data_IF_943599628760
#
_entry.id   IF_943599628760
#
_cell.length_a   1.000
_cell.length_b   1.000
_cell.length_c   1.000
_cell.angle_alpha   90.00
_cell.angle_beta   90.00
_cell.angle_gamma   90.00
#
_symmetry.space_group_name_H-M   'P 1'
#
loop_
_entity.id
_entity.type
_entity.pdbx_description
1 polymer ?
#
# COMPACT_ATOMS: atom_id res chain seq x y z
N UNK A 1 -0.62 8.22 24.77
CA UNK A 1 0.83 8.58 24.39
C UNK A 1 0.80 10.18 24.63
N UNK A 2 0.06 10.71 23.87
CA UNK A 2 0.83 12.28 24.10
C UNK A 2 0.35 13.34 25.61
N UNK A 3 -0.51 12.29 26.41
CA UNK A 3 -0.75 12.92 27.78
C UNK A 3 0.53 12.12 28.60
N UNK A 4 0.61 11.16 28.15
CA UNK A 4 2.34 10.74 29.21
C UNK A 4 3.68 11.44 28.50
N UNK A 5 3.81 11.74 27.07
CA UNK A 5 4.81 12.39 26.41
C UNK A 5 4.37 13.67 25.73
N UNK A 6 5.41 14.54 25.85
CA UNK A 6 4.82 15.79 24.90
C UNK A 6 5.42 15.30 23.34
N UNK A 7 4.25 15.00 22.85
CA UNK A 7 4.49 14.93 21.32
C UNK A 7 3.98 16.09 20.44
N UNK A 8 4.73 16.67 19.81
CA UNK A 8 4.04 18.01 18.92
C UNK A 8 2.69 17.25 18.23
N UNK A 9 1.73 18.07 17.74
CA UNK A 9 0.48 17.81 17.16
C UNK A 9 0.95 17.53 15.59
N UNK A 10 2.10 17.74 14.74
CA UNK A 10 2.63 16.98 13.70
C UNK A 10 4.05 16.55 13.84
N UNK A 11 4.12 15.63 13.75
CA UNK A 11 5.29 14.62 13.87
C UNK A 11 6.83 16.08 12.54
N UNK A 12 7.55 16.19 13.07
CA UNK A 12 8.47 17.22 11.99
C UNK A 12 9.33 15.50 11.15
N UNK A 13 9.11 14.68 11.31
CA UNK A 13 9.83 14.00 10.36
C UNK A 13 8.36 13.45 8.95
N UNK A 14 7.36 13.88 9.33
CA UNK A 14 6.08 13.64 8.18
C UNK A 14 6.88 13.58 7.20
N UNK A 15 6.35 12.94 6.32
CA UNK A 15 6.49 12.53 5.19
C UNK A 15 6.36 14.35 3.87
N UNK A 16 5.57 14.74 4.08
CA UNK A 16 5.00 16.36 3.80
C UNK A 16 5.77 17.41 4.15
N UNK A 17 6.37 17.26 5.13
CA UNK A 17 7.45 18.23 5.85
C UNK A 17 8.91 17.73 5.54
N UNK A 18 9.04 16.57 5.32
CA UNK A 18 11.03 15.81 4.82
C UNK A 18 10.95 16.29 3.46
N UNK A 19 9.64 16.36 2.99
CA UNK A 19 10.07 16.73 1.03
C UNK A 19 10.33 18.20 1.35
N UNK A 20 9.67 18.89 1.41
CA UNK A 20 10.27 20.41 1.66
C UNK A 20 11.73 20.43 2.41
N UNK A 21 11.94 20.08 3.79
CA UNK A 21 13.52 19.78 3.24
C UNK A 21 14.18 19.36 2.92
N UNK A 22 14.17 18.46 2.33
CA UNK A 22 14.75 17.42 1.41
C UNK A 22 15.07 18.51 0.49
N UNK A 23 14.14 19.20 0.09
CA UNK A 23 13.80 19.97 -1.50
C UNK A 23 14.87 21.33 -1.13
N UNK A 24 14.82 21.46 0.18
CA UNK A 24 15.79 22.93 0.37
C UNK A 24 16.73 22.70 0.46
N UNK A 25 17.30 21.78 0.65
CA UNK A 25 18.72 21.09 0.97
C UNK A 25 19.42 20.76 -0.11
N UNK A 26 18.61 20.19 -0.90
CA UNK A 26 18.86 20.30 -2.51
C UNK A 26 19.21 20.88 -3.17
N UNK A 27 18.14 22.10 -3.22
CA UNK A 27 18.39 23.57 -3.63
C UNK A 27 19.30 24.60 -2.75
N UNK A 28 20.10 24.44 -1.83
CA UNK A 28 21.04 24.91 -1.13
C UNK A 28 22.76 24.53 -0.86
N UNK A 29 22.49 23.03 -1.20
CA UNK A 29 23.57 22.60 -1.44
C UNK A 29 24.45 22.74 -2.35
N UNK A 30 25.11 24.03 -2.00
CA UNK A 30 26.80 24.28 -2.64
C UNK A 30 27.61 23.27 -2.78
N UNK A 31 28.98 23.07 -3.32
CA UNK A 31 30.11 22.50 -4.01
C UNK A 31 30.17 21.50 -2.37
N UNK A 32 30.02 22.06 -1.91
CA UNK A 32 30.55 21.48 -0.39
C UNK A 32 29.54 20.59 0.57
N UNK A 33 28.44 20.58 0.06
CA UNK A 33 27.66 19.68 0.76
C UNK A 33 28.05 18.24 0.74
N UNK A 34 27.76 17.25 1.97
CA UNK A 34 28.48 15.94 2.27
C UNK A 34 27.81 15.22 1.06
N UNK A 35 26.25 15.17 1.10
CA UNK A 35 25.33 14.73 0.24
C UNK A 35 25.64 14.54 -1.35
N UNK A 36 26.58 15.83 -1.62
CA UNK A 36 26.68 15.90 -3.24
C UNK A 36 28.61 15.23 -3.67
N UNK A 37 28.94 14.78 -2.44
CA UNK A 37 29.95 13.93 -2.98
C UNK A 37 29.49 12.59 -3.66
N UNK A 38 28.43 12.30 -3.89
CA UNK A 38 28.01 11.08 -4.93
C UNK A 38 28.56 12.23 -5.87
N UNK A 39 28.76 11.42 -7.05
CA UNK A 39 29.20 12.43 -8.24
C UNK A 39 27.30 12.32 -9.48
N UNK A 40 26.85 11.16 -9.31
CA UNK A 40 25.69 10.90 -9.92
C UNK A 40 24.69 11.73 -9.17
N UNK A 41 24.20 12.12 -7.83
CA UNK A 41 23.25 12.75 -7.61
C UNK A 41 23.82 14.70 -7.70
N UNK A 42 24.91 14.69 -7.59
CA UNK A 42 25.67 16.00 -8.39
C UNK A 42 25.14 16.36 -9.24
N UNK A 43 25.19 15.78 -10.76
CA UNK A 43 25.22 15.39 -11.44
C UNK A 43 23.75 15.74 -12.04
N UNK A 44 22.70 15.10 -11.75
CA UNK A 44 21.58 14.86 -11.54
C UNK A 44 20.94 16.65 -11.15
N UNK A 45 21.37 16.81 -9.62
CA UNK A 45 20.85 18.52 -9.16
C UNK A 45 21.36 19.53 -10.32
N UNK A 46 22.18 19.25 -10.95
CA UNK A 46 22.84 20.14 -11.39
C UNK A 46 22.36 20.47 -13.22
N UNK A 47 21.53 19.42 -13.29
CA UNK A 47 20.68 19.52 -14.43
C UNK A 47 19.43 19.63 -14.26
N UNK A 48 19.07 19.35 -13.14
CA UNK A 48 17.29 19.71 -12.51
C UNK A 48 16.75 21.11 -12.42
N UNK A 49 15.78 20.79 -12.80
CA UNK A 49 14.71 22.08 -12.71
C UNK A 49 14.06 22.42 -11.42
N UNK A 50 13.38 23.17 -11.01
CA UNK A 50 12.42 23.14 -9.62
C UNK A 50 11.40 22.19 -9.46
N UNK A 51 10.90 20.78 -10.56
CA UNK A 51 9.68 20.29 -10.52
C UNK A 51 10.85 18.95 -10.07
N UNK A 52 11.68 18.59 -11.12
CA UNK A 52 12.98 17.10 -10.91
C UNK A 52 13.62 17.31 -9.50
N UNK A 53 13.27 18.50 -9.40
CA UNK A 53 14.49 18.28 -7.25
C UNK A 53 13.47 18.07 -6.63
N UNK A 54 11.52 18.53 -6.60
CA UNK A 54 10.62 18.34 -5.89
C UNK A 54 10.33 16.85 -6.00
N UNK A 55 10.45 15.94 -7.10
CA UNK A 55 10.13 14.77 -7.37
C UNK A 55 10.94 13.76 -6.64
N UNK A 56 12.41 14.33 -6.48
CA UNK A 56 13.30 13.86 -6.07
C UNK A 56 13.18 13.79 -4.42
N UNK A 57 13.04 14.82 -3.99
CA UNK A 57 12.69 15.40 -2.55
C UNK A 57 11.66 14.53 -2.12
N UNK A 58 10.14 14.36 -2.70
CA UNK A 58 9.44 13.43 -2.31
C UNK A 58 9.55 11.60 -2.76
N UNK A 59 10.34 11.24 -3.26
CA UNK A 59 11.31 9.72 -3.40
C UNK A 59 11.73 10.25 -2.03
N UNK A 60 13.02 10.64 -1.82
CA UNK A 60 13.75 10.45 -0.74
C UNK A 60 13.22 10.74 0.30
N UNK A 61 11.78 11.74 0.55
CA UNK A 61 10.69 11.65 1.60
C UNK A 61 10.36 10.47 2.44
N UNK A 62 10.08 9.71 1.00
CA UNK A 62 9.05 8.06 1.21
C UNK A 62 10.08 7.36 2.01
N UNK A 63 11.24 7.27 0.94
CA UNK A 63 11.85 5.95 1.42
C UNK A 63 12.83 6.57 3.05
N UNK A 64 13.27 7.68 3.71
CA UNK A 64 12.78 8.00 4.50
C UNK A 64 12.13 7.45 5.69
N UNK A 65 10.56 7.78 5.53
CA UNK A 65 9.76 7.29 6.35
C UNK A 65 9.64 5.92 6.17
N UNK A 66 9.74 5.21 5.02
CA UNK A 66 10.19 3.98 5.31
C UNK A 66 11.23 3.25 6.24
N UNK A 67 12.32 3.49 6.12
CA UNK A 67 13.47 3.80 7.05
C UNK A 67 12.82 3.38 8.41
N UNK A 68 12.32 5.17 8.70
CA UNK A 68 11.46 5.32 10.14
C UNK A 68 11.18 4.53 10.76
N UNK A 69 9.97 3.37 10.04
CA UNK A 69 9.06 2.44 10.22
C UNK A 69 9.62 1.10 10.43
N UNK A 70 10.55 0.94 9.35
CA UNK A 70 11.04 -0.43 9.50
C UNK A 70 12.44 -0.74 9.31
N UNK A 71 12.98 -0.25 9.33
CA UNK A 71 14.60 -0.25 9.63
C UNK A 71 15.27 0.96 10.57
N UNK A 72 14.63 1.15 11.42
CA UNK A 72 15.30 2.19 12.15
C UNK A 72 16.15 2.14 12.79
N UNK A 73 17.11 0.97 12.38
CA UNK A 73 18.34 0.54 13.51
C UNK A 73 19.54 1.11 12.17
N UNK A 74 19.08 0.82 10.61
CA UNK A 74 19.57 1.60 9.56
C UNK A 74 19.95 3.25 9.83
N UNK A 75 18.76 3.81 10.29
CA UNK A 75 19.01 5.72 10.74
C UNK A 75 19.71 5.65 12.20
N UNK A 76 19.85 5.18 12.66
CA UNK A 76 20.52 4.95 14.03
C UNK A 76 22.39 5.39 13.91
N UNK A 77 22.29 3.71 12.85
CA UNK A 77 23.92 3.76 12.39
C UNK A 77 24.55 4.51 11.35
N UNK A 78 23.76 5.40 10.58
CA UNK A 78 24.17 6.18 9.86
C UNK A 78 24.39 7.93 11.07
N UNK A 79 23.75 8.12 11.67
CA UNK A 79 23.61 9.24 12.65
C UNK A 79 24.82 8.84 13.83
N UNK A 80 25.32 7.72 13.83
CA UNK A 80 26.74 7.05 14.54
C UNK A 80 27.42 7.37 13.62
N UNK A 81 27.50 7.72 12.81
CA UNK A 81 28.31 7.45 10.81
C UNK A 81 29.32 6.11 10.47
N UNK A 82 28.32 5.26 10.94
CA UNK A 82 28.23 4.12 10.58
C UNK A 82 27.91 3.75 9.21
N UNK A 83 27.94 2.70 8.45
CA UNK A 83 27.29 1.90 7.34
C UNK A 83 26.87 0.83 7.77
N UNK A 84 25.44 0.69 7.13
CA UNK A 84 24.77 -0.18 7.18
C UNK A 84 24.85 -1.45 5.92
N UNK A 85 25.55 -1.26 4.74
CA UNK A 85 26.17 -1.51 3.43
C UNK A 85 27.70 -2.16 4.03
N UNK A 86 28.24 -1.66 4.35
CA UNK A 86 29.64 -2.67 5.07
C UNK A 86 29.56 -3.25 6.18
N UNK A 87 30.89 -4.30 6.03
CA UNK A 87 30.79 -5.33 7.04
C UNK A 87 30.21 -6.72 6.08
N UNK A 88 31.01 -7.78 7.04
CA UNK A 88 29.89 -8.79 7.01
C UNK A 88 28.53 -9.49 7.24
N UNK A 89 27.52 -8.48 7.64
CA UNK A 89 26.61 -8.48 7.69
C UNK A 89 25.60 -7.61 6.98
N UNK A 90 26.65 -6.89 5.94
CA UNK A 90 26.43 -6.26 4.44
C UNK A 90 25.15 -7.57 3.39
N UNK A 91 24.22 -7.46 2.69
CA UNK A 91 23.57 -8.02 1.79
C UNK A 91 25.12 -8.33 0.81
N UNK A 92 25.07 -9.64 0.34
CA UNK A 92 25.79 -10.19 -0.51
C UNK A 92 25.65 -9.33 -2.22
N UNK A 93 26.27 -9.22 -3.09
CA UNK A 93 25.39 -8.94 -4.40
C UNK A 93 25.36 -7.27 -4.46
N UNK A 94 26.25 -6.31 -3.71
CA UNK A 94 25.63 -5.05 -3.11
C UNK A 94 26.37 -4.15 -4.46
N UNK A 95 25.42 -3.51 -5.49
CA UNK A 95 26.26 -2.72 -6.39
C UNK A 95 27.03 -1.44 -5.80
N UNK A 96 28.48 -1.13 -6.32
CA UNK A 96 29.35 0.44 -6.11
C UNK A 96 28.20 1.39 -5.78
N UNK A 97 27.08 1.39 -7.20
CA UNK A 97 26.29 2.27 -6.96
C UNK A 97 25.10 2.62 -5.68
N UNK A 98 24.68 1.08 -5.04
CA UNK A 98 24.18 1.32 -4.12
C UNK A 98 25.16 1.90 -2.62
N UNK A 99 26.25 1.38 -2.59
CA UNK A 99 26.98 2.09 -1.48
C UNK A 99 26.87 3.69 -1.79
N UNK A 100 27.47 4.07 -2.96
CA UNK A 100 27.50 5.30 -3.20
C UNK A 100 26.17 6.08 -2.90
N UNK A 101 24.49 5.04 -2.95
CA UNK A 101 23.31 5.66 -2.71
C UNK A 101 23.67 6.06 -1.18
N UNK A 102 23.15 4.61 -0.21
CA UNK A 102 23.91 4.71 1.12
C UNK A 102 24.74 5.99 1.53
N UNK A 103 26.18 6.24 1.07
CA UNK A 103 26.57 7.21 1.82
C UNK A 103 25.82 8.80 1.62
N UNK A 104 25.00 8.85 0.38
CA UNK A 104 24.79 10.20 0.15
C UNK A 104 23.29 10.77 0.72
N UNK A 105 22.33 9.57 1.04
CA UNK A 105 21.73 9.16 1.88
C UNK A 105 21.22 9.31 3.58
N UNK A 106 22.85 8.71 3.85
CA UNK A 106 23.16 8.73 5.35
C UNK A 106 23.92 10.51 5.64
N UNK A 107 24.34 10.97 4.41
CA UNK A 107 25.07 12.26 4.75
C UNK A 107 23.63 13.40 4.92
N UNK A 108 22.82 13.00 4.23
CA UNK A 108 21.15 13.76 4.15
C UNK A 108 20.43 13.53 5.16
N UNK A 109 20.80 12.55 5.57
CA UNK A 109 19.93 12.35 7.10
C UNK A 109 20.52 12.64 8.53
N UNK A 110 21.84 12.88 8.27
CA UNK A 110 22.63 13.36 9.11
C UNK A 110 22.28 15.23 9.20
N UNK A 111 22.19 15.39 8.21
CA UNK A 111 22.16 16.98 7.85
C UNK A 111 20.42 17.34 8.39
N UNK A 112 19.40 16.68 8.10
CA UNK A 112 17.92 16.86 8.34
C UNK A 112 18.00 16.76 9.63
N UNK A 113 18.59 15.56 10.07
CA UNK A 113 18.59 15.60 11.72
C UNK A 113 19.27 17.06 12.43
N UNK A 114 20.35 17.74 12.21
CA UNK A 114 20.78 18.79 12.21
C UNK A 114 20.18 19.64 12.86
N UNK A 115 19.21 19.89 11.59
CA UNK A 115 18.05 21.02 11.80
C UNK A 115 16.42 20.45 12.50
N UNK A 116 16.71 19.37 12.78
CA UNK A 116 15.70 18.73 13.66
C UNK A 116 16.50 18.92 15.37
N UNK A 117 17.70 18.90 15.53
CA UNK A 117 17.62 18.67 16.61
C UNK A 117 16.82 19.45 18.32
N UNK A 118 16.60 20.63 17.77
CA UNK A 118 15.68 21.36 19.26
C UNK A 118 14.17 20.10 18.65
N UNK A 119 13.72 19.14 17.94
CA UNK A 119 12.81 18.86 17.90
C UNK A 119 12.79 17.15 18.66
N UNK A 120 14.06 17.40 18.92
CA UNK A 120 14.41 15.46 19.51
C UNK A 120 14.31 14.66 18.82
N UNK A 121 14.46 13.27 18.94
CA UNK A 121 14.58 11.92 18.13
C UNK A 121 12.76 11.79 17.93
N UNK A 122 12.75 10.81 16.44
CA UNK A 122 11.30 10.43 16.20
C UNK A 122 10.67 10.32 18.27
N UNK A 123 9.09 10.80 17.40
CA UNK A 123 8.23 10.69 18.97
C UNK A 123 7.82 9.17 18.89
N UNK A 124 7.86 7.92 18.51
CA UNK A 124 7.28 6.96 18.41
C UNK A 124 8.62 5.79 18.68
N UNK A 125 9.98 6.78 18.47
CA UNK A 125 11.15 5.47 18.57
C UNK A 125 11.69 6.10 20.63
N UNK A 126 11.27 7.28 20.32
CA UNK A 126 11.36 7.93 21.98
C UNK A 126 10.38 7.41 23.27
N UNK A 127 8.92 7.13 22.86
CA UNK A 127 7.87 6.56 23.21
C UNK A 127 8.13 5.00 23.92
N UNK A 128 9.13 4.36 22.79
CA UNK A 128 9.35 3.22 23.27
C UNK A 128 10.73 3.16 24.01
N UNK A 129 11.37 4.14 23.94
CA UNK A 129 12.86 3.90 24.76
C UNK A 129 12.17 4.52 26.42
N UNK A 130 11.11 5.62 26.10
CA UNK A 130 10.63 5.99 27.62
C UNK A 130 9.59 5.39 28.41
N UNK A 131 8.56 4.67 26.89
CA UNK A 131 7.80 3.76 28.20
C UNK A 131 8.02 3.09 29.21
N UNK A 132 9.38 2.77 28.95
CA UNK A 132 9.97 1.50 30.19
C UNK A 132 9.83 2.10 31.71
N UNK A 133 10.33 3.00 31.65
CA UNK A 133 11.17 4.07 32.66
C UNK A 133 9.74 5.13 33.78
N UNK A 134 8.17 5.06 32.64
CA UNK A 134 7.13 5.75 33.52
C UNK A 134 6.94 5.07 34.59
N UNK A 135 6.20 5.90 35.68
CA UNK A 135 6.25 5.80 37.00
C UNK A 135 4.81 5.25 36.90
N UNK A 136 4.18 4.17 37.85
CA UNK A 136 2.94 3.72 38.18
C UNK A 136 2.00 5.70 38.14
N UNK A 137 1.93 6.44 38.49
CA UNK A 137 1.07 7.75 38.40
C UNK A 137 1.19 8.41 37.30
N UNK A 138 2.23 8.25 36.47
CA UNK A 138 1.93 8.72 35.32
C UNK A 138 1.36 8.12 34.65
N UNK A 139 1.29 6.96 34.12
CA UNK A 139 0.71 6.02 33.56
C UNK A 139 -0.88 5.52 34.55
N UNK A 140 -1.80 5.87 35.16
CA UNK A 140 -2.30 6.37 35.46
C UNK A 140 -3.07 7.59 35.46
N UNK A 141 -2.27 8.66 35.19
CA UNK A 141 -3.45 10.12 34.38
C UNK A 141 -3.33 9.63 33.21
N UNK A 142 -2.84 8.98 32.82
CA UNK A 142 -2.58 9.34 30.98
C UNK A 142 -3.87 9.06 30.55
N UNK A 143 -5.23 8.77 30.65
CA UNK A 143 -6.41 8.72 30.41
C UNK A 143 -6.43 7.46 29.37
N UNK A 144 -6.25 6.49 29.65
CA UNK A 144 -6.15 5.65 28.59
C UNK A 144 -7.01 4.82 27.75
N UNK A 145 -7.57 4.22 26.18
CA UNK A 145 -9.07 3.57 25.92
C UNK A 145 -8.94 2.19 27.33
N UNK A 146 -9.61 2.02 27.07
CA UNK A 146 -10.18 0.87 27.44
C UNK A 146 -9.23 -0.20 27.15
N UNK A 147 -9.54 -0.23 25.89
CA UNK A 147 -8.92 -1.50 25.03
C UNK A 147 -8.49 -0.79 23.31
N UNK A 148 -7.59 -1.30 22.82
CA UNK A 148 -7.49 -1.26 21.18
C UNK A 148 -7.28 -2.56 20.47
N UNK A 149 -7.74 -2.56 19.47
CA UNK A 149 -8.24 -3.71 18.11
C UNK A 149 -8.08 -3.54 17.14
N UNK A 150 -7.31 -4.16 16.49
CA UNK A 150 -6.69 -3.76 15.35
C UNK A 150 -7.31 -5.03 14.28
N UNK A 151 -7.95 -4.87 13.09
CA UNK A 151 -8.50 -5.66 11.73
C UNK A 151 -7.98 -5.84 11.28
N UNK A 152 -7.20 -7.25 10.81
CA UNK A 152 -7.16 -7.88 9.44
C UNK A 152 -6.35 -6.97 8.59
N UNK A 153 -5.24 -6.13 9.11
CA UNK A 153 -4.40 -5.85 8.54
C UNK A 153 -3.45 -6.78 7.82
N UNK A 154 -3.34 -6.45 6.18
CA UNK A 154 -2.24 -7.14 5.40
C UNK A 154 -0.83 -7.41 5.66
N UNK A 155 -0.48 -5.91 6.42
CA UNK A 155 0.71 -5.92 6.85
C UNK A 155 0.93 -5.01 7.99
N UNK A 156 1.69 -5.08 9.42
CA UNK A 156 2.05 -4.14 10.04
C UNK A 156 3.20 -3.82 10.22
N UNK A 157 3.66 -2.65 10.55
CA UNK A 157 5.10 -2.22 10.33
C UNK A 157 5.86 -2.36 11.68
N UNK A 158 7.06 -3.26 11.99
CA UNK A 158 7.48 -3.39 13.61
C UNK A 158 7.34 -2.38 14.19
N UNK A 159 7.66 -1.26 13.89
CA UNK A 159 7.57 -0.11 14.83
C UNK A 159 6.06 -0.21 15.21
N UNK A 160 4.91 -0.44 14.50
CA UNK A 160 3.65 -0.33 14.88
C UNK A 160 3.74 -2.00 15.86
N UNK A 161 3.77 -2.77 15.54
CA UNK A 161 3.74 -3.95 16.41
C UNK A 161 4.54 -3.66 17.91
N UNK A 162 5.52 -3.04 18.01
CA UNK A 162 6.50 -2.81 19.17
C UNK A 162 5.72 -1.86 20.12
N UNK A 163 5.22 -0.81 19.32
CA UNK A 163 4.05 0.52 20.00
C UNK A 163 3.44 -0.41 20.80
N UNK A 164 1.79 -1.10 19.68
CA UNK A 164 0.63 -1.71 20.64
C UNK A 164 1.71 -3.04 21.60
N UNK A 165 2.81 -3.54 21.38
CA UNK A 165 3.15 -4.23 22.42
C UNK A 165 3.44 -3.30 23.77
N UNK A 166 4.03 -2.42 23.92
CA UNK A 166 4.53 -1.16 25.15
C UNK A 166 2.89 -0.84 25.59
N UNK A 167 2.18 -0.37 24.15
CA UNK A 167 0.85 -0.14 25.63
C UNK A 167 0.25 -1.61 25.57
N UNK A 168 0.40 -2.78 25.38
CA UNK A 168 -0.37 -3.76 26.18
C UNK A 168 -0.05 -4.18 27.50
N UNK A 169 1.00 -3.21 28.09
CA UNK A 169 1.55 -3.29 29.69
C UNK A 169 0.57 -2.39 30.26
N UNK A 170 -0.85 -1.44 29.65
CA UNK A 170 -1.69 -0.61 30.49
C UNK A 170 -2.94 -0.90 29.54
N UNK A 171 -2.99 -1.30 28.74
CA UNK A 171 -4.42 -1.86 28.18
C UNK A 171 -4.70 -2.87 27.51
N UNK A 172 -5.58 -3.41 27.35
CA UNK A 172 -5.82 -4.53 26.23
C UNK A 172 -5.99 -4.27 24.82
N UNK A 173 -4.76 -5.13 24.32
CA UNK A 173 -4.76 -4.83 22.80
C UNK A 173 -4.99 -6.45 21.92
N UNK A 174 -6.06 -6.20 21.46
CA UNK A 174 -6.36 -7.53 20.43
C UNK A 174 -5.61 -7.39 19.00
N UNK A 175 -5.76 -8.06 18.67
CA UNK A 175 -5.12 -7.85 16.57
C UNK A 175 -5.45 -9.19 16.23
N UNK A 176 -6.32 -8.79 15.48
CA UNK A 176 -7.06 -9.81 14.37
C UNK A 176 -6.26 -10.07 13.11
N UNK A 177 -5.55 -11.20 13.50
CA UNK A 177 -4.68 -11.44 11.76
C UNK A 177 -5.54 -12.36 11.12
N UNK A 178 -5.11 -12.29 9.80
CA UNK A 178 -6.02 -13.32 8.74
C UNK A 178 -4.94 -14.37 8.57
N UNK A 179 -4.83 -15.37 8.99
CA UNK A 179 -4.29 -16.44 8.70
C UNK A 179 -4.82 -17.51 7.52
N UNK A 180 -4.33 -17.87 6.66
CA UNK A 180 -4.52 -18.84 5.22
C UNK A 180 -4.84 -20.14 6.20
N UNK A 181 -3.34 -20.54 6.94
CA UNK A 181 -3.26 -22.30 6.90
C UNK A 181 -3.21 -22.04 8.50
N UNK A 182 -3.59 -23.42 8.62
CA UNK A 182 -3.97 -23.84 10.46
C UNK A 182 -2.56 -24.29 11.00
N UNK A 183 -1.94 -25.17 10.07
CA UNK A 183 -0.17 -25.65 10.01
C UNK A 183 0.42 -24.41 10.19
N UNK A 184 1.40 -24.63 10.79
CA UNK A 184 2.84 -24.40 11.00
C UNK A 184 3.71 -23.95 9.62
N UNK A 185 3.56 -22.77 9.02
CA UNK A 185 3.87 -22.15 7.68
C UNK A 185 4.96 -20.65 7.45
N UNK A 186 5.84 -21.06 8.33
CA UNK A 186 6.25 -19.80 8.71
C UNK A 186 8.21 -19.74 7.95
N UNK A 187 8.27 -21.05 7.26
CA UNK A 187 9.27 -21.43 6.88
C UNK A 187 9.14 -22.44 4.87
N UNK A 188 7.89 -22.60 4.71
CA UNK A 188 7.74 -23.31 4.15
C UNK A 188 8.42 -22.18 2.40
N UNK A 189 8.80 -23.50 1.57
CA UNK A 189 9.32 -22.76 -0.12
C UNK A 189 8.59 -23.62 -0.95
N UNK A 190 8.56 -23.70 -1.97
CA UNK A 190 8.19 -24.02 -3.19
C UNK A 190 8.80 -25.46 -3.78
N UNK A 191 8.63 -26.36 -4.24
CA UNK A 191 9.53 -27.48 -4.80
C UNK A 191 10.44 -27.14 -5.37
N UNK A 192 10.17 -25.93 -6.58
CA UNK A 192 11.70 -25.98 -7.31
C UNK A 192 12.40 -24.85 -6.41
N UNK A 193 12.22 -23.98 -4.97
CA UNK A 193 12.84 -23.38 -4.48
C UNK A 193 13.94 -24.36 -3.96
N UNK A 194 13.20 -25.59 -3.12
CA UNK A 194 14.16 -26.57 -2.24
C UNK A 194 15.17 -27.32 -2.76
N UNK A 195 14.85 -27.47 -4.10
CA UNK A 195 15.88 -27.85 -4.77
C UNK A 195 16.99 -27.12 -5.34
N UNK A 196 16.79 -25.48 -5.86
CA UNK A 196 18.02 -24.73 -5.65
C UNK A 196 18.44 -24.18 -4.53
N UNK A 197 17.90 -24.35 -3.24
CA UNK A 197 18.59 -24.48 -1.97
C UNK A 197 19.54 -25.92 -1.65
N UNK A 198 18.88 -26.99 -2.01
CA UNK A 198 19.32 -27.99 -1.54
C UNK A 198 20.92 -28.08 -2.60
N UNK A 199 20.82 -27.97 -3.85
CA UNK A 199 22.13 -27.50 -5.05
C UNK A 199 23.01 -26.46 -4.23
N UNK A 200 22.43 -25.77 -3.44
CA UNK A 200 23.02 -24.57 -2.68
C UNK A 200 23.81 -25.26 -1.29
N UNK A 201 23.37 -26.03 -0.86
CA UNK A 201 23.50 -26.42 0.57
C UNK A 201 22.98 -25.84 1.47
N UNK A 202 22.20 -25.27 1.13
CA UNK A 202 21.02 -24.10 2.15
C UNK A 202 19.58 -24.91 2.39
N UNK A 203 19.08 -25.96 2.20
CA UNK A 203 17.85 -26.37 2.19
C UNK A 203 18.02 -26.75 4.09
N UNK A 204 18.55 -25.74 5.03
CA UNK A 204 18.45 -25.98 6.18
C UNK A 204 17.28 -25.05 6.99
N UNK A 205 16.37 -26.17 7.60
CA UNK A 205 15.05 -26.44 8.32
C UNK A 205 13.85 -25.53 7.12
N UNK A 206 13.79 -25.74 5.79
CA UNK A 206 12.92 -25.41 5.19
C UNK A 206 12.09 -26.42 4.92
N UNK A 207 11.06 -26.42 4.68
CA UNK A 207 9.74 -27.42 4.06
C UNK A 207 9.55 -26.66 2.79
N UNK A 208 8.86 -28.04 1.71
CA UNK A 208 7.93 -27.86 0.65
C UNK A 208 6.22 -27.95 1.42
N UNK A 209 5.57 -26.32 0.98
CA UNK A 209 4.15 -26.22 1.57
C UNK A 209 3.50 -26.53 0.16
N UNK A 210 2.45 -25.99 0.06
CA UNK A 210 1.64 -25.66 -1.14
C UNK A 210 1.88 -24.59 -1.74
N UNK A 211 1.85 -24.83 -2.88
CA UNK A 211 2.87 -24.32 -4.03
C UNK A 211 1.73 -22.22 -4.17
N UNK A 212 1.06 -22.32 -4.09
CA UNK A 212 0.40 -21.28 -3.88
C UNK A 212 0.83 -20.30 -2.67
N UNK A 213 0.48 -20.90 -1.75
CA UNK A 213 0.87 -19.88 -0.20
C UNK A 213 2.29 -20.10 -0.11
N UNK A 214 3.31 -20.70 -0.94
CA UNK A 214 4.52 -20.53 -0.74
C UNK A 214 4.99 -18.95 -1.73
N UNK A 215 4.39 -19.14 -2.83
CA UNK A 215 4.80 -17.71 -3.53
C UNK A 215 3.90 -16.64 -3.31
N UNK A 216 2.51 -16.83 -2.70
CA UNK A 216 1.90 -15.65 -2.43
C UNK A 216 1.51 -14.89 -1.55
N UNK A 217 1.60 -15.71 -0.52
CA UNK A 217 1.83 -15.72 0.65
C UNK A 217 2.82 -14.98 1.79
N UNK A 218 3.75 -14.84 1.08
CA UNK A 218 5.25 -14.75 1.40
C UNK A 218 4.92 -13.12 2.42
N UNK A 219 4.57 -12.24 2.43
CA UNK A 219 3.82 -10.62 2.95
C UNK A 219 2.92 -11.59 4.04
N UNK A 220 1.93 -12.59 4.03
CA UNK A 220 1.59 -12.78 5.08
C UNK A 220 2.12 -13.33 6.50
N UNK A 221 2.69 -14.21 5.51
CA UNK A 221 3.93 -15.22 6.45
C UNK A 221 5.03 -14.40 7.03
N UNK A 222 5.53 -13.30 6.29
CA UNK A 222 6.46 -12.51 7.54
C UNK A 222 5.86 -11.75 8.19
N UNK A 223 4.18 -11.06 7.89
CA UNK A 223 3.64 -10.68 9.02
C UNK A 223 3.25 -11.54 10.40
N UNK A 224 3.03 -12.57 9.92
CA UNK A 224 2.50 -13.56 11.07
C UNK A 224 3.61 -14.04 12.14
N UNK A 225 5.02 -14.43 11.24
CA UNK A 225 6.05 -14.62 11.70
C UNK A 225 6.77 -13.58 13.05
N UNK A 226 6.87 -12.46 12.00
CA UNK A 226 6.89 -11.50 13.07
C UNK A 226 5.99 -10.98 14.33
N UNK A 227 4.76 -10.99 13.87
CA UNK A 227 3.67 -11.03 15.42
C UNK A 227 4.04 -12.32 16.12
N UNK A 228 4.48 -13.46 15.93
CA UNK A 228 4.57 -14.32 16.95
C UNK A 228 6.17 -14.07 17.48
N UNK A 229 7.31 -14.00 16.76
CA UNK A 229 8.01 -13.47 17.70
C UNK A 229 8.01 -12.28 18.38
N UNK A 230 7.60 -10.95 18.33
CA UNK A 230 7.48 -10.05 19.07
C UNK A 230 6.28 -9.74 19.97
N UNK A 231 5.76 -11.55 20.32
CA UNK A 231 4.05 -11.31 20.77
C UNK A 231 4.97 -12.60 21.63
N UNK A 232 5.86 -13.10 21.76
CA UNK A 232 6.12 -14.56 22.65
C UNK A 232 6.68 -14.30 24.05
N UNK A 233 7.07 -13.11 23.92
CA UNK A 233 7.36 -12.89 25.64
C UNK A 233 6.59 -11.81 26.68
N UNK A 234 5.41 -11.66 25.72
CA UNK A 234 4.09 -10.73 26.17
C UNK A 234 3.26 -12.01 26.98
N UNK A 235 2.84 -11.33 27.77
CA UNK A 235 1.48 -12.88 28.42
C UNK A 235 0.24 -12.54 27.24
N UNK A 236 0.70 -12.93 25.87
CA UNK A 236 -0.37 -13.14 25.19
C UNK A 236 -0.95 -14.37 25.00
N UNK A 237 -2.49 -13.84 24.63
CA UNK A 237 -3.13 -15.64 24.56
C UNK A 237 -3.41 -15.82 22.86
N UNK A 238 -3.17 -16.83 22.50
CA UNK A 238 -3.49 -17.42 20.68
C UNK A 238 -5.34 -17.72 21.13
N UNK A 239 -5.89 -17.20 19.93
CA UNK A 239 -7.50 -17.86 19.74
C UNK A 239 -7.93 -18.21 18.45
N UNK A 240 -6.93 -19.11 18.24
CA UNK A 240 -7.06 -19.36 16.41
C UNK A 240 -8.24 -20.27 16.07
N UNK A 241 -8.68 -19.56 14.81
CA UNK A 241 -10.12 -19.73 14.50
C UNK A 241 -10.38 -19.93 12.78
N UNK A 242 -10.27 -21.43 12.84
CA UNK A 242 -10.29 -21.78 11.34
C UNK A 242 -11.39 -22.44 10.99
N UNK A 243 -11.87 -22.06 9.73
CA UNK A 243 -13.37 -22.78 9.68
C UNK A 243 -12.98 -23.13 7.80
N UNK A 244 -13.30 -24.76 7.50
CA UNK A 244 -13.20 -25.04 6.32
C UNK A 244 -14.22 -24.91 5.27
N UNK A 245 -14.14 -24.61 3.84
CA UNK A 245 -15.21 -24.60 3.46
C UNK A 245 -16.01 -25.56 2.57
N UNK A 246 -17.23 -25.87 3.09
CA UNK A 246 -17.73 -27.19 3.22
C UNK A 246 -18.25 -27.35 1.43
N UNK A 247 -18.33 -26.36 1.02
CA UNK A 247 -18.64 -26.33 -0.43
C UNK A 247 -18.22 -27.65 -1.63
N UNK A 248 -18.88 -28.25 -1.95
CA UNK A 248 -18.58 -29.05 -3.10
C UNK A 248 -17.60 -28.86 -4.30
N UNK A 249 -17.11 -27.88 -4.24
CA UNK A 249 -16.45 -26.66 -5.35
C UNK A 249 -14.90 -26.91 -5.58
N UNK A 250 -14.23 -26.80 -6.45
CA UNK A 250 -12.78 -26.87 -6.60
C UNK A 250 -12.13 -25.45 -5.91
N UNK A 251 -13.23 -24.75 -6.04
CA UNK A 251 -12.45 -22.77 -4.90
C UNK A 251 -12.76 -23.75 -3.48
N UNK A 252 -13.88 -24.30 -3.18
CA UNK A 252 -13.48 -24.95 -1.61
C UNK A 252 -12.41 -25.94 -1.56
N UNK A 253 -12.14 -26.84 -2.27
CA UNK A 253 -11.06 -27.80 -1.99
C UNK A 253 -9.58 -27.04 -2.56
N UNK A 254 -9.59 -25.88 -2.85
CA UNK A 254 -8.35 -25.25 -3.07
C UNK A 254 -7.79 -24.46 -2.08
N UNK A 255 -9.47 -23.41 -1.48
CA UNK A 255 -9.07 -23.13 0.26
C UNK A 255 -8.69 -24.28 1.16
N UNK A 256 -9.21 -24.94 1.19
CA UNK A 256 -9.27 -26.21 2.23
C UNK A 256 -7.61 -26.88 2.19
N UNK A 257 -7.02 -26.98 1.02
CA UNK A 257 -5.51 -27.37 0.63
C UNK A 257 -4.98 -26.52 1.05
N UNK A 258 -4.78 -24.71 1.02
CA UNK A 258 -3.96 -24.02 1.67
C UNK A 258 -4.69 -24.54 3.22
N UNK A 259 -5.56 -24.23 3.33
CA UNK A 259 -5.68 -24.58 4.97
C UNK A 259 -5.06 -25.57 6.01
N UNK A 260 -5.02 -26.92 5.40
CA UNK A 260 -4.58 -28.07 5.86
C UNK A 260 -2.99 -27.79 5.13
N UNK A 261 -2.63 -27.04 4.58
CA UNK A 261 -0.91 -27.20 4.33
C UNK A 261 -0.99 -28.33 2.97
N UNK A 262 -1.86 -29.05 2.66
CA UNK A 262 -1.72 -30.23 2.01
C UNK A 262 -0.79 -29.83 0.35
N UNK A 263 -0.38 -30.69 -0.43
CA UNK A 263 -0.12 -30.50 -1.75
C UNK A 263 -0.92 -30.91 -2.56
N UNK A 264 -0.76 -30.15 -3.93
CA UNK A 264 -1.83 -30.12 -5.33
C UNK A 264 -1.86 -31.65 -5.81
N UNK A 265 -0.99 -32.32 -5.40
CA UNK A 265 -0.86 -33.78 -5.85
C UNK A 265 -1.60 -34.71 -4.88
N UNK A 266 -1.99 -33.97 -3.94
CA UNK A 266 -3.15 -35.07 -3.17
C UNK A 266 -4.50 -34.25 -3.44
N UNK A 267 -5.30 -33.35 -3.86
CA UNK A 267 -6.29 -32.87 -3.98
C UNK A 267 -7.21 -33.75 -4.83
N UNK A 268 -6.26 -34.94 -5.54
CA UNK A 268 -7.48 -36.04 -6.13
C UNK A 268 -8.88 -35.38 -6.71
N UNK A 269 -9.46 -36.13 -7.49
CA UNK A 269 -10.75 -35.65 -8.91
C UNK A 269 -10.84 -34.60 -8.79
N UNK A 270 -10.97 -33.86 -9.89
CA UNK A 270 -11.97 -32.85 -10.23
C UNK A 270 -13.55 -32.99 -9.43
N UNK A 271 -13.53 -32.11 -8.35
CA UNK A 271 -15.22 -32.45 -8.55
C UNK A 271 -16.71 -31.27 -8.87
N UNK A 272 -17.82 -31.86 -9.03
CA UNK A 272 -18.61 -31.35 -9.60
C UNK A 272 -18.90 -30.58 -10.21
N UNK A 273 -18.99 -29.54 -9.51
CA UNK A 273 -19.91 -28.31 -9.66
C UNK A 273 -18.69 -26.96 -9.95
N UNK A 274 -18.88 -26.07 -10.40
CA UNK A 274 -17.69 -25.23 -10.79
C UNK A 274 -17.60 -24.14 -9.89
N UNK A 275 -16.26 -23.45 -9.00
CA UNK A 275 -16.30 -22.66 -8.15
C UNK A 275 -15.49 -21.74 -8.53
N UNK A 276 -14.65 -22.43 -9.61
CA UNK A 276 -13.55 -21.10 -10.29
C UNK A 276 -13.57 -20.99 -12.17
N UNK A 277 -13.95 -19.80 -12.47
CA UNK A 277 -14.17 -19.81 -14.36
C UNK A 277 -12.94 -19.11 -14.97
N UNK A 278 -12.36 -19.60 -15.63
CA UNK A 278 -11.41 -18.83 -16.94
C UNK A 278 -12.13 -18.35 -17.80
N UNK A 279 -11.90 -16.79 -18.33
CA UNK A 279 -12.54 -16.43 -19.76
C UNK A 279 -12.08 -15.71 -20.30
N UNK A 280 -11.21 -16.22 -21.45
CA UNK A 280 -10.67 -15.32 -22.67
C UNK A 280 -10.97 -14.52 -23.49
N UNK A 281 -10.71 -13.08 -23.81
CA UNK A 281 -11.79 -12.31 -24.08
C UNK A 281 -10.44 -11.47 -25.17
N UNK A 282 -11.04 -11.14 -26.08
CA UNK A 282 -10.15 -10.29 -27.11
C UNK A 282 -9.87 -8.80 -27.15
N UNK A 283 -10.28 -8.10 -25.67
CA UNK A 283 -10.35 -6.98 -25.08
C UNK A 283 -11.00 -6.93 -24.09
N UNK A 284 -10.09 -5.21 -23.49
CA UNK A 284 -11.08 -5.03 -21.83
C UNK A 284 -12.55 -4.89 -22.04
N UNK A 285 -13.05 -4.43 -23.47
CA UNK A 285 -14.81 -3.82 -23.41
C UNK A 285 -15.50 -5.03 -23.63
N UNK A 286 -14.66 -6.05 -24.23
CA UNK A 286 -15.38 -7.51 -24.28
C UNK A 286 -15.17 -8.57 -23.32
N UNK A 287 -14.22 -7.91 -21.96
CA UNK A 287 -13.91 -8.86 -20.78
C UNK A 287 -15.24 -8.51 -19.97
N UNK A 288 -15.38 -6.95 -20.11
CA UNK A 288 -16.72 -6.45 -19.46
C UNK A 288 -18.07 -6.76 -19.46
N UNK A 289 -18.13 -6.68 -21.28
CA UNK A 289 -19.76 -7.41 -21.50
C UNK A 289 -19.84 -8.57 -21.34
N UNK A 290 -18.70 -9.49 -21.43
CA UNK A 290 -18.84 -11.22 -20.76
C UNK A 290 -19.12 -11.14 -19.59
N UNK A 291 -18.43 -10.46 -18.22
CA UNK A 291 -18.58 -10.49 -16.88
C UNK A 291 -19.86 -10.12 -16.63
N UNK A 292 -20.67 -9.23 -17.82
CA UNK A 292 -21.97 -8.73 -16.64
C UNK A 292 -23.00 -9.43 -17.67
N UNK A 293 -22.39 -9.97 -18.51
CA UNK A 293 -23.74 -11.40 -18.60
C UNK A 293 -23.54 -12.21 -17.94
N UNK A 294 -22.65 -12.74 -17.37
CA UNK A 294 -22.33 -13.90 -16.60
C UNK A 294 -22.95 -13.44 -15.16
N UNK A 295 -22.37 -12.09 -14.31
CA UNK A 295 -23.00 -11.62 -13.48
C UNK A 295 -25.06 -11.79 -13.19
N UNK A 296 -25.46 -11.47 -14.48
CA UNK A 296 -27.00 -11.26 -14.73
C UNK A 296 -27.33 -13.01 -14.62
N UNK A 297 -26.54 -13.42 -14.97
CA UNK A 297 -26.52 -15.28 -15.09
C UNK A 297 -26.68 -15.87 -13.51
N UNK A 298 -25.54 -15.56 -12.85
CA UNK A 298 -25.66 -15.60 -11.67
C UNK A 298 -26.77 -15.05 -10.73
N UNK A 299 -27.36 -14.09 -10.86
CA UNK A 299 -28.14 -12.89 -10.16
C UNK A 299 -29.52 -14.18 -10.50
N UNK A 300 -29.70 -14.31 -11.55
CA UNK A 300 -31.21 -15.03 -11.61
C UNK A 300 -31.06 -16.74 -11.53
N UNK A 301 -29.84 -17.52 -10.86
CA UNK A 301 -29.55 -18.44 -10.90
C UNK A 301 -29.24 -18.57 -9.33
N UNK A 302 -29.25 -17.65 -8.42
CA UNK A 302 -29.41 -17.65 -7.08
C UNK A 302 -29.88 -16.25 -6.78
N UNK A 303 -30.95 -16.49 -6.19
CA UNK A 303 -32.10 -15.07 -5.66
C UNK A 303 -31.44 -14.62 -4.32
N UNK A 304 -30.15 -15.49 -3.59
CA UNK A 304 -29.85 -15.40 -2.47
C UNK A 304 -28.36 -14.29 -2.85
N UNK A 305 -27.68 -14.41 -4.12
CA UNK A 305 -26.38 -13.64 -3.88
C UNK A 305 -27.18 -12.24 -4.53
N UNK A 306 -26.57 -10.91 -3.91
CA UNK A 306 -26.99 -9.55 -3.96
C UNK A 306 -25.79 -9.26 -4.97
N UNK A 307 -25.94 -7.90 -5.74
CA UNK A 307 -25.15 -7.63 -6.16
C UNK A 307 -23.64 -6.70 -5.54
N UNK A 308 -24.48 -6.36 -4.22
CA UNK A 308 -22.94 -6.14 -3.01
C UNK A 308 -21.97 -7.31 -2.39
N UNK A 309 -22.53 -8.19 -2.80
CA UNK A 309 -21.62 -9.78 -2.87
C UNK A 309 -20.83 -9.66 -3.67
N UNK A 310 -20.36 -9.29 -5.13
CA UNK A 310 -19.81 -9.07 -5.64
C UNK A 310 -18.49 -8.40 -5.86
N UNK A 311 -17.34 -8.30 -5.50
CA UNK A 311 -15.99 -7.71 -5.67
C UNK A 311 -15.52 -8.26 -6.97
N UNK A 312 -15.34 -6.95 -8.03
CA UNK A 312 -14.55 -6.74 -9.44
C UNK A 312 -12.99 -6.24 -9.58
N UNK A 313 -12.63 -6.64 -9.00
CA UNK A 313 -10.85 -5.94 -9.31
C UNK A 313 -9.97 -5.62 -10.52
N UNK A 314 -9.30 -5.00 -11.12
CA UNK A 314 -9.11 -4.25 -12.38
C UNK A 314 -7.64 -3.73 -12.30
N UNK A 315 -6.67 -4.26 -12.41
CA UNK A 315 -5.44 -3.95 -12.57
C UNK A 315 -5.14 -2.02 -13.11
N UNK A 316 -6.10 -1.45 -13.49
CA UNK A 316 -5.51 -0.56 -14.43
C UNK A 316 -7.18 -0.08 -14.37
N UNK A 317 -7.83 1.15 -13.02
CA UNK A 317 -8.63 1.49 -13.11
C UNK A 317 -9.12 2.93 -13.79
N UNK A 318 -8.16 3.42 -13.77
CA UNK A 318 -8.51 4.61 -14.68
C UNK A 318 -8.59 4.07 -16.50
N UNK A 319 -8.06 3.37 -16.92
CA UNK A 319 -8.23 3.00 -18.18
C UNK A 319 -10.00 2.20 -18.59
N UNK A 320 -10.19 1.36 -17.25
CA UNK A 320 -11.59 0.55 -17.04
C UNK A 320 -12.76 1.43 -16.93
N UNK A 321 -12.63 2.24 -16.22
CA UNK A 321 -13.83 3.36 -15.89
C UNK A 321 -14.98 3.68 -16.87
N UNK A 322 -14.00 4.37 -17.75
CA UNK A 322 -15.06 4.33 -18.99
C UNK A 322 -16.03 3.32 -19.70
N UNK A 323 -15.27 2.82 -20.07
CA UNK A 323 -15.61 1.51 -20.26
C UNK A 323 -16.78 0.51 -19.46
N UNK A 324 -15.90 0.79 -18.37
CA UNK A 324 -17.50 0.12 -17.46
C UNK A 324 -18.55 0.61 -17.55
N UNK A 325 -18.80 2.12 -17.51
CA UNK A 325 -19.81 3.40 -17.57
C UNK A 325 -20.74 2.61 -18.63
N UNK A 326 -19.63 2.57 -19.84
CA UNK A 326 -20.49 2.35 -21.05
C UNK A 326 -21.20 0.95 -20.75
N UNK A 327 -20.48 -0.47 -20.71
CA UNK A 327 -21.02 -1.27 -20.64
C UNK A 327 -22.59 -1.77 -19.35
N UNK A 328 -22.00 -1.08 -18.33
CA UNK A 328 -23.17 -1.36 -17.13
C UNK A 328 -23.72 -0.40 -16.96
N UNK A 329 -23.61 1.27 -17.64
CA UNK A 329 -24.34 2.07 -17.55
C UNK A 329 -25.54 2.27 -18.86
N UNK A 330 -25.15 1.57 -19.61
CA UNK A 330 -26.20 2.09 -21.05
C UNK A 330 -27.51 0.52 -20.76
N UNK A 331 -27.35 0.33 -19.81
CA UNK A 331 -29.13 -0.75 -19.54
C UNK A 331 -30.39 0.25 -20.18
N UNK A 332 -30.88 0.16 -21.28
CA UNK A 332 -31.97 0.79 -21.76
C UNK A 332 -33.22 0.97 -21.03
N UNK A 333 -34.11 1.39 -21.17
CA UNK A 333 -35.52 0.95 -20.41
C UNK A 333 -35.94 -0.10 -20.83
N UNK A 334 -35.80 -1.30 -19.69
CA UNK A 334 -36.34 -2.57 -20.60
C UNK A 334 -35.64 -3.56 -19.93
N UNK A 335 -33.84 -3.52 -20.14
CA UNK A 335 -32.88 -4.24 -19.18
C UNK A 335 -32.50 -4.35 -18.01
N UNK A 336 -32.34 -6.17 -18.02
CA UNK A 336 -31.78 -6.07 -16.46
C UNK A 336 -30.43 -5.22 -16.02
N UNK A 337 -30.74 -4.32 -15.25
CA UNK A 337 -29.54 -3.51 -14.44
C UNK A 337 -28.42 -4.26 -13.51
N UNK A 338 -27.77 -4.27 -13.52
CA UNK A 338 -26.63 -4.83 -12.64
C UNK A 338 -26.38 -3.30 -11.66
N UNK A 339 -26.61 -2.85 -10.47
CA UNK A 339 -26.29 -1.58 -10.09
C UNK A 339 -24.38 -2.23 -9.68
N UNK A 340 -24.04 -0.80 -9.83
CA UNK A 340 -22.17 -0.82 -9.48
C UNK A 340 -22.01 -0.07 -9.07
N UNK A 341 -20.57 0.45 -7.90
CA UNK A 341 -20.14 1.92 -7.53
C UNK A 341 -18.28 1.44 -8.35
N UNK A 342 -17.40 2.26 -8.52
CA UNK A 342 -16.32 2.07 -8.87
C UNK A 342 -15.65 3.09 -7.54
N UNK A 343 -15.14 2.27 -6.96
CA UNK A 343 -14.16 2.64 -6.09
C UNK A 343 -12.66 3.04 -6.27
N UNK A 344 -11.87 3.45 -5.82
CA UNK A 344 -10.30 3.46 -5.70
C UNK A 344 -9.48 4.63 -6.56
N UNK A 345 -10.54 5.31 -7.68
CA UNK A 345 -10.19 6.14 -8.51
C UNK A 345 -9.55 7.16 -7.29
N UNK A 346 -8.28 8.12 -7.46
CA UNK A 346 -8.01 9.26 -7.01
C UNK A 346 -9.22 10.50 -7.20
N UNK A 347 -9.26 10.60 -5.93
CA UNK A 347 -10.61 11.60 -5.23
C UNK A 347 -10.85 12.59 -6.88
N UNK A 348 -9.50 13.31 -6.61
CA UNK A 348 -9.65 14.16 -8.00
C UNK A 348 -9.80 13.83 -9.39
N UNK A 349 -10.24 12.67 -9.69
CA UNK A 349 -10.86 12.23 -11.05
C UNK A 349 -12.08 11.58 -10.90
N UNK A 350 -12.29 11.15 -9.70
CA UNK A 350 -13.81 10.91 -9.43
C UNK A 350 -14.69 12.14 -9.29
N UNK A 351 -14.31 13.28 -8.90
CA UNK A 351 -14.97 14.54 -8.96
C UNK A 351 -15.09 15.60 -10.28
N UNK A 352 -15.88 15.68 -10.75
CA UNK A 352 -15.90 16.12 -11.87
C UNK A 352 -15.48 17.66 -11.56
N UNK A 353 -15.85 18.29 -10.57
CA UNK A 353 -15.15 19.67 -10.57
C UNK A 353 -13.66 19.76 -10.83
N UNK A 354 -13.28 18.57 -9.53
CA UNK A 354 -11.91 18.43 -8.92
C UNK A 354 -10.81 18.24 -10.58
N UNK A 355 -11.74 17.56 -11.38
CA UNK A 355 -11.04 17.12 -12.99
C UNK A 355 -11.01 18.14 -13.37
N UNK A 356 -11.79 19.38 -13.91
CA UNK A 356 -11.67 20.27 -14.15
C UNK A 356 -10.53 21.20 -13.94
N UNK A 357 -10.86 21.46 -12.15
CA UNK A 357 -9.77 22.53 -11.56
C UNK A 357 -8.42 22.08 -11.77
N UNK A 358 -8.06 21.13 -12.08
CA UNK A 358 -6.52 20.47 -12.49
C UNK A 358 -6.20 20.52 -13.57
N UNK A 359 -7.12 20.22 -14.26
CA UNK A 359 -7.05 20.56 -15.85
C UNK A 359 -6.78 22.34 -16.17
N UNK A 360 -7.54 22.80 -15.94
CA UNK A 360 -7.65 24.43 -15.75
C UNK A 360 -6.04 25.07 -15.10
N UNK A 361 -5.59 24.27 -14.20
CA UNK A 361 -4.47 24.62 -13.36
C UNK A 361 -3.46 24.46 -14.09
N UNK A 362 -3.77 23.02 -15.51
CA UNK A 362 -2.06 22.75 -16.50
C UNK A 362 -2.37 23.60 -17.45
N UNK A 363 -3.53 24.47 -17.75
CA UNK A 363 -3.64 25.20 -19.38
C UNK A 363 -2.18 26.30 -19.56
N UNK A 364 -1.17 26.61 -18.29
CA UNK A 364 -0.01 27.06 -19.44
C UNK A 364 0.41 26.14 -19.61
N UNK A 365 0.86 24.84 -19.69
CA UNK A 365 1.78 23.82 -20.69
C UNK A 365 0.90 23.01 -21.27
N UNK A 366 -0.69 23.47 -21.49
CA UNK A 366 -1.27 22.76 -22.77
C UNK A 366 -1.90 23.51 -23.42
N UNK A 367 -2.39 23.25 -24.91
CA UNK A 367 -3.33 23.35 -25.61
C UNK A 367 -4.84 23.26 -25.17
N UNK A 368 -5.91 23.95 -25.55
CA UNK A 368 -7.09 23.73 -25.24
C UNK A 368 -8.11 23.26 -26.52
N UNK A 369 -8.64 22.35 -27.09
CA UNK A 369 -9.54 21.83 -28.07
C UNK A 369 -11.08 22.45 -27.78
N UNK A 370 -11.31 22.48 -28.35
CA UNK A 370 -12.64 22.97 -28.65
C UNK A 370 -13.66 21.24 -27.62
N UNK A 371 -13.10 20.22 -28.77
CA UNK A 371 -13.98 18.85 -27.17
C UNK A 371 -13.67 19.23 -25.97
N UNK A 372 -12.33 19.69 -25.66
CA UNK A 372 -11.88 19.82 -24.06
C UNK A 372 -12.84 20.70 -23.57
N UNK A 373 -13.09 22.02 -24.14
CA UNK A 373 -13.62 23.03 -23.75
C UNK A 373 -15.05 22.38 -23.38
N UNK A 374 -16.06 21.78 -24.89
CA UNK A 374 -17.27 21.72 -24.03
C UNK A 374 -17.52 20.39 -23.07
N UNK A 375 -16.47 19.43 -22.84
CA UNK A 375 -16.48 18.70 -21.82
C UNK A 375 -16.31 19.41 -20.35
N UNK A 376 -15.69 20.57 -20.44
CA UNK A 376 -15.88 21.44 -19.25
C UNK A 376 -17.36 22.20 -18.87
N UNK A 377 -18.09 22.60 -20.14
CA UNK A 377 -19.36 23.01 -20.05
C UNK A 377 -20.20 21.93 -19.41
N UNK A 378 -20.08 20.87 -20.36
CA UNK A 378 -20.94 19.93 -19.32
C UNK A 378 -20.93 19.32 -17.96
N UNK A 379 -19.73 19.93 -16.83
CA UNK A 379 -20.04 19.99 -15.75
C UNK A 379 -20.84 20.54 -14.95
N UNK A 380 -22.07 20.17 -14.78
CA UNK A 380 -23.01 20.73 -13.60
C UNK A 380 -22.24 22.15 -12.94
N UNK A 381 -21.58 21.94 -12.51
CA UNK A 381 -21.25 23.58 -11.53
C UNK A 381 -20.61 24.42 -12.14
N UNK A 382 -19.95 24.10 -13.97
CA UNK A 382 -19.44 24.98 -14.71
C UNK A 382 -20.64 25.13 -15.19
N UNK A 383 -21.48 25.19 -15.82
CA UNK A 383 -22.67 24.92 -16.31
C UNK A 383 -23.49 26.07 -15.92
N UNK A 384 -23.95 25.85 -14.64
CA UNK A 384 -24.18 26.40 -13.78
C UNK A 384 -23.75 27.93 -13.81
N UNK A 385 -22.77 28.10 -13.67
CA UNK A 385 -21.47 29.43 -13.12
C UNK A 385 -21.66 30.48 -14.96
N UNK A 386 -21.57 29.58 -15.39
CA UNK A 386 -22.08 30.21 -16.90
C UNK A 386 -23.06 30.32 -17.41
N UNK A 387 -24.41 29.70 -16.79
CA UNK A 387 -25.96 30.41 -17.47
C UNK A 387 -25.68 29.17 -18.48
N UNK A 388 -24.89 28.09 -19.08
CA UNK A 388 -25.21 26.92 -20.08
C UNK A 388 -26.34 26.14 -19.73
N UNK A 389 -27.34 26.07 -20.83
CA UNK A 389 -28.25 25.08 -20.64
C UNK A 389 -27.69 24.32 -21.27
N UNK A 390 -28.69 23.41 -21.89
CA UNK A 390 -28.62 22.29 -22.62
C UNK A 390 -28.63 22.98 -24.10
N UNK A 391 -29.64 24.08 -24.44
CA UNK A 391 -29.47 24.26 -26.03
C UNK A 391 -28.87 25.41 -26.24
N UNK A 392 -28.14 26.03 -25.19
CA UNK A 392 -26.79 26.97 -25.76
C UNK A 392 -25.62 26.09 -25.68
N UNK A 393 -25.45 24.25 -24.52
CA UNK A 393 -24.34 23.61 -25.28
C UNK A 393 -24.48 23.36 -26.65
N UNK A 394 -25.53 22.70 -27.33
CA UNK A 394 -25.87 22.09 -28.72
C UNK A 394 -25.17 23.41 -29.27
N UNK A 395 -25.63 24.30 -29.05
CA UNK A 395 -25.34 26.26 -29.87
C UNK A 395 -23.37 26.14 -30.00
N UNK A 396 -23.32 26.08 -28.90
CA UNK A 396 -21.60 25.76 -28.92
C UNK A 396 -21.01 24.81 -28.98
N UNK A 397 -21.41 23.70 -29.38
CA UNK A 397 -20.90 22.78 -29.90
C UNK A 397 -21.20 22.88 -31.41
N UNK A 398 -22.05 23.58 -32.18
CA UNK A 398 -22.00 23.96 -33.66
C UNK A 398 -21.24 24.69 -33.98
N UNK A 399 -21.24 25.69 -33.08
CA UNK A 399 -20.16 27.21 -33.61
C UNK A 399 -18.65 26.31 -33.69
N UNK A 400 -18.33 25.62 -32.25
CA UNK A 400 -16.91 24.71 -32.12
C UNK A 400 -16.57 23.62 -33.40
N UNK A 401 -17.59 23.37 -34.00
CA UNK A 401 -17.39 22.19 -35.03
C UNK A 401 -17.25 23.01 -36.50
N UNK A 402 -17.69 24.22 -36.88
CA UNK A 402 -18.05 25.12 -37.81
C UNK A 402 -15.96 25.73 -37.99
#
# INVERSE_FOLDING_TARGET
IGRVLTVPARSPFAPDRLVWRCYRLFAQGGSGAPWLASPRLAAYLSASDDAMRYELAQRVASVLDHYLTYRPEWLAAWQAGESVLAGDAAPRGISDAARDDEHWQAALWRALLAELSDSGPPPAHRFLVEARNLDLETVARADWPESVSVFALPTMPPLHVALLRELSRWIDVRVYALNPCREFWFDIVTAAHAEALDAAGRLDYQEVGHPLLAEWGRQTQAQLHMLHELTESAASGDASRFVENPAPTWLARVQNAILELQPEAELGEAPAERGIEVHVCHSLARQLEVLHDRLLAWFDADATLQPSDVLVAVADLAAAGPLIDAVFGTAGAGGARVPYRITGLPPSQANPVARVLLEWLALPERQVGAPELVEWLRVDAVAARYGIDATALETVQTWLAA
#
